data_IF_402549921852
#
_entry.id   IF_402549921852
#
_cell.length_a   1.000
_cell.length_b   1.000
_cell.length_c   1.000
_cell.angle_alpha   90.00
_cell.angle_beta   90.00
_cell.angle_gamma   90.00
#
_symmetry.space_group_name_H-M   'P 1'
#
loop_
_entity.id
_entity.type
_entity.pdbx_description
1 polymer ?
#
# COMPACT_ATOMS: atom_id res chain seq x y z
N UNK A 1 -13.76 -10.33 -30.28
CA UNK A 1 -13.83 -9.17 -29.38
C UNK A 1 -13.24 -9.51 -28.20
N UNK A 2 -12.81 -8.80 -27.56
CA UNK A 2 -11.96 -9.19 -26.07
C UNK A 2 -13.99 -9.12 -25.51
N UNK A 3 -14.26 -9.82 -24.77
CA UNK A 3 -15.48 -9.59 -23.90
C UNK A 3 -15.24 -8.55 -22.61
N UNK A 4 -15.96 -7.61 -22.73
CA UNK A 4 -15.68 -6.48 -21.80
C UNK A 4 -16.26 -6.66 -20.62
N UNK A 5 -15.64 -7.70 -19.92
CA UNK A 5 -16.09 -7.74 -18.77
C UNK A 5 -15.98 -6.62 -17.44
N UNK A 6 -16.80 -6.88 -16.79
CA UNK A 6 -16.80 -5.41 -16.01
C UNK A 6 -15.63 -4.79 -15.19
N UNK A 7 -14.74 -5.86 -14.81
CA UNK A 7 -13.67 -5.51 -14.15
C UNK A 7 -11.96 -4.22 -15.62
N UNK A 8 -12.48 -4.35 -16.57
CA UNK A 8 -11.95 -3.44 -17.30
C UNK A 8 -12.38 -2.07 -17.28
N UNK A 9 -13.30 -1.58 -16.47
CA UNK A 9 -13.75 -0.45 -16.20
C UNK A 9 -13.29 0.80 -15.71
N UNK A 10 -12.78 -0.25 -14.65
CA UNK A 10 -12.18 0.86 -13.50
C UNK A 10 -10.73 1.13 -13.77
N UNK A 11 -10.38 2.44 -13.23
CA UNK A 11 -9.45 2.62 -13.05
C UNK A 11 -9.23 3.33 -11.72
N UNK A 12 -10.19 3.73 -11.23
CA UNK A 12 -10.31 4.09 -9.70
C UNK A 12 -10.72 3.30 -9.18
N UNK A 13 -10.87 2.26 -8.06
CA UNK A 13 -11.62 1.62 -7.65
C UNK A 13 -11.65 1.93 -5.69
N UNK A 14 -12.80 2.46 -5.37
CA UNK A 14 -12.68 2.60 -3.72
C UNK A 14 -13.77 1.49 -3.26
N UNK A 15 -13.13 0.41 -1.91
CA UNK A 15 -13.55 -0.50 -1.20
C UNK A 15 -14.14 0.43 0.59
N UNK A 16 -13.84 1.61 0.41
CA UNK A 16 -13.72 2.20 2.00
C UNK A 16 -14.87 2.06 2.72
N UNK A 17 -14.42 1.64 4.02
CA UNK A 17 -15.72 1.15 5.18
C UNK A 17 -16.45 -0.18 4.40
N UNK A 18 -16.08 -0.84 4.09
CA UNK A 18 -16.57 -2.27 3.27
C UNK A 18 -16.39 -3.37 4.85
N UNK A 19 -15.81 -3.33 5.72
CA UNK A 19 -15.50 -4.14 6.32
C UNK A 19 -14.58 -5.05 6.10
N UNK A 20 -13.23 -4.60 4.91
CA UNK A 20 -12.75 -5.87 4.39
C UNK A 20 -11.90 -6.20 5.32
N UNK A 21 -11.71 -7.99 5.27
CA UNK A 21 -10.32 -8.30 6.65
C UNK A 21 -8.98 -8.83 5.47
N UNK A 22 -9.61 -9.15 4.07
CA UNK A 22 -8.26 -9.38 3.27
C UNK A 22 -8.83 -9.18 1.88
N UNK A 23 -7.84 -9.07 1.63
CA UNK A 23 -7.88 -8.49 -0.32
C UNK A 23 -7.28 -10.23 -1.31
N UNK A 24 -8.03 -11.15 -1.73
CA UNK A 24 -8.00 -12.06 -2.39
C UNK A 24 -7.09 -12.44 -3.77
N UNK A 25 -6.75 -12.99 -4.31
CA UNK A 25 -5.90 -13.15 -5.22
C UNK A 25 -6.76 -12.87 -6.93
N UNK A 26 -8.40 -13.21 -6.49
CA UNK A 26 -9.09 -12.25 -7.50
C UNK A 26 -8.83 -10.50 -8.08
N UNK A 27 -8.71 -10.05 -7.20
CA UNK A 27 -8.52 -8.75 -7.11
C UNK A 27 -7.43 -8.23 -8.88
N UNK A 28 -6.66 -9.38 -8.87
CA UNK A 28 -6.25 -9.06 -10.11
C UNK A 28 -6.71 -8.96 -11.78
N UNK A 29 -8.28 -9.45 -11.32
CA UNK A 29 -9.22 -9.32 -12.28
C UNK A 29 -9.41 -7.76 -12.60
N UNK A 30 -9.25 -6.51 -11.79
CA UNK A 30 -9.39 -5.73 -11.79
C UNK A 30 -8.35 -5.05 -12.91
N UNK A 31 -8.29 -5.49 -14.12
CA UNK A 31 -6.95 -4.99 -15.09
C UNK A 31 -6.78 -3.66 -15.04
N UNK A 32 -7.43 -2.52 -15.30
CA UNK A 32 -7.10 -1.26 -15.37
C UNK A 32 -6.91 -0.09 -14.38
N UNK A 33 -6.98 -0.86 -12.88
CA UNK A 33 -7.45 -0.01 -11.78
C UNK A 33 -5.85 0.47 -11.55
N UNK A 34 -5.80 2.00 -11.20
CA UNK A 34 -4.26 2.53 -11.24
C UNK A 34 -4.58 3.13 -9.45
N UNK A 35 -5.89 3.23 -9.27
CA UNK A 35 -5.73 4.04 -7.81
C UNK A 35 -6.81 3.24 -7.52
N UNK A 36 -6.37 2.81 -6.28
CA UNK A 36 -6.94 1.64 -5.21
C UNK A 36 -7.00 2.41 -3.59
N UNK A 37 -9.01 2.47 -3.30
CA UNK A 37 -8.58 3.00 -1.75
C UNK A 37 -9.32 1.56 -1.38
N UNK A 38 -8.47 1.14 0.10
CA UNK A 38 -8.94 0.45 0.91
C UNK A 38 -9.12 0.72 2.62
N UNK A 39 -9.18 2.19 2.69
CA UNK A 39 -9.21 2.82 4.07
C UNK A 39 -10.72 1.99 4.69
N UNK A 40 -10.39 2.60 5.83
CA UNK A 40 -11.28 2.37 7.39
C UNK A 40 -12.10 0.90 6.78
N UNK A 41 -10.93 -0.31 6.87
CA UNK A 41 -11.58 -1.29 6.86
C UNK A 41 -10.73 -2.04 7.98
N UNK A 42 -10.64 -3.73 7.74
CA UNK A 42 -10.17 -4.83 8.75
C UNK A 42 -8.65 -5.34 8.43
N UNK A 43 -8.45 -4.53 7.39
CA UNK A 43 -7.03 -5.69 6.54
C UNK A 43 -5.77 -5.80 7.87
N UNK A 44 -5.36 -6.98 7.97
CA UNK A 44 -4.27 -6.97 8.88
C UNK A 44 -3.14 -7.33 7.57
N UNK A 45 -3.09 -7.61 6.58
CA UNK A 45 -2.00 -7.35 5.37
C UNK A 45 -2.44 -6.76 4.45
N UNK A 46 -1.21 -6.28 3.42
CA UNK A 46 -1.48 -6.40 1.91
C UNK A 46 -0.92 -7.02 1.38
N UNK A 47 -1.22 -8.28 0.62
CA UNK A 47 -0.82 -9.50 0.12
C UNK A 47 -1.22 -9.39 -1.41
N UNK A 48 -2.74 -8.77 -1.60
CA UNK A 48 -2.90 -9.04 -3.17
C UNK A 48 -3.36 -7.45 -3.75
N UNK A 49 -2.61 -7.11 -5.10
CA UNK A 49 -3.53 -6.11 -5.44
C UNK A 49 -3.84 -5.72 -6.83
N UNK A 50 -4.52 -5.07 -7.49
CA UNK A 50 -4.92 -4.95 -8.94
C UNK A 50 -2.90 -4.64 -9.49
N UNK A 51 -2.94 -5.37 -10.64
CA UNK A 51 -1.66 -5.09 -11.35
C UNK A 51 -1.29 -3.99 -11.93
N UNK A 52 -2.25 -2.83 -12.00
CA UNK A 52 -1.56 -1.88 -12.41
C UNK A 52 -1.71 -0.35 -11.15
N UNK A 53 -1.74 -1.16 -10.06
CA UNK A 53 -1.86 -0.14 -9.28
C UNK A 53 -0.82 0.68 -8.95
N UNK A 54 -1.07 2.07 -8.81
CA UNK A 54 0.38 2.65 -8.88
C UNK A 54 -0.01 3.58 -7.37
N UNK A 55 -1.39 4.23 -6.74
CA UNK A 55 -1.71 4.46 -6.28
C UNK A 55 -2.42 3.46 -5.00
N UNK A 56 -1.86 3.46 -4.14
CA UNK A 56 -2.80 3.00 -2.93
C UNK A 56 -3.07 3.75 -1.44
N UNK A 57 -4.22 3.79 -0.78
CA UNK A 57 -5.05 4.33 0.11
C UNK A 57 -5.71 2.99 0.84
N UNK A 58 -4.58 2.69 1.90
CA UNK A 58 -5.21 2.06 2.91
C UNK A 58 -4.82 2.70 4.73
N UNK A 59 -5.26 3.69 4.25
CA UNK A 59 -5.54 4.16 5.91
C UNK A 59 -6.10 3.67 6.95
N UNK A 60 -6.39 3.54 8.10
CA UNK A 60 -7.67 3.19 9.04
C UNK A 60 -7.39 2.26 8.73
N UNK A 61 -6.65 0.88 9.06
CA UNK A 61 -6.98 -0.24 9.31
C UNK A 61 -6.33 -1.17 10.44
N UNK A 62 -5.64 -2.29 10.20
CA UNK A 62 -4.93 -2.67 11.28
C UNK A 62 -3.73 -3.55 10.49
N UNK A 63 -3.50 -2.83 9.67
CA UNK A 63 -2.40 -3.92 8.90
C UNK A 63 -0.77 -3.99 9.61
N UNK A 64 -0.55 -4.93 9.58
CA UNK A 64 0.95 -5.49 10.52
C UNK A 64 2.51 -5.62 9.13
N UNK A 65 1.50 -6.11 8.16
CA UNK A 65 2.67 -6.38 6.96
C UNK A 65 2.04 -6.00 5.30
N UNK A 66 3.29 -5.79 4.81
CA UNK A 66 3.06 -5.85 3.39
C UNK A 66 3.97 -6.88 2.82
N UNK A 67 3.30 -7.89 1.73
CA UNK A 67 3.83 -8.72 0.92
C UNK A 67 2.91 -8.64 -0.60
N UNK A 68 3.34 -7.53 -1.38
CA UNK A 68 2.99 -7.18 -2.14
C UNK A 68 4.02 -7.85 -2.89
N UNK A 69 3.64 -7.93 -4.38
CA UNK A 69 4.45 -8.66 -5.66
C UNK A 69 5.62 -7.24 -6.00
N UNK A 70 6.66 -7.75 -6.18
CA UNK A 70 7.93 -7.06 -6.47
C UNK A 70 7.35 -5.97 -7.55
N UNK A 71 6.32 -6.78 -9.04
CA UNK A 71 6.24 -6.51 -10.07
C UNK A 71 4.96 -5.54 -10.07
N UNK A 72 4.23 -4.87 -8.86
CA UNK A 72 3.40 -3.75 -8.10
C UNK A 72 3.77 -2.83 -7.59
N UNK A 73 4.88 -3.05 -6.68
CA UNK A 73 5.64 -2.34 -5.72
C UNK A 73 6.33 -1.44 -6.44
N UNK A 74 7.42 -2.02 -7.35
CA UNK A 74 8.47 -1.65 -8.18
C UNK A 74 7.77 -0.27 -9.21
N UNK A 75 5.80 -0.02 -9.31
CA UNK A 75 5.65 0.90 -10.03
C UNK A 75 4.78 1.91 -8.92
N UNK A 76 4.55 1.32 -8.40
CA UNK A 76 3.93 2.49 -7.25
C UNK A 76 4.53 3.83 -6.92
N UNK A 77 3.67 4.99 -6.88
CA UNK A 77 4.35 6.29 -6.80
C UNK A 77 3.77 6.81 -5.11
N UNK A 78 2.78 6.31 -4.66
CA UNK A 78 1.86 6.79 -3.20
C UNK A 78 1.16 5.50 -2.95
N UNK A 79 2.08 5.57 -1.73
CA UNK A 79 1.12 4.46 -0.21
C UNK A 79 0.95 5.06 0.39
N UNK A 80 -0.09 5.17 0.82
CA UNK A 80 -0.88 5.53 2.13
C UNK A 80 -1.03 4.10 2.86
N UNK A 81 -0.40 4.15 4.40
CA UNK A 81 -0.40 3.44 5.58
C UNK A 81 -1.03 4.14 6.77
N UNK A 82 -1.17 5.07 6.70
CA UNK A 82 -1.45 5.51 8.07
C UNK A 82 -2.65 4.96 9.01
N UNK A 83 -2.46 5.14 10.17
CA UNK A 83 -3.58 4.72 11.18
C UNK A 83 -3.18 3.12 11.39
N UNK A 84 -2.46 2.31 10.90
CA UNK A 84 -2.00 1.07 11.18
C UNK A 84 -1.13 0.31 12.10
N UNK A 85 -0.87 -0.77 12.18
CA UNK A 85 -0.35 -1.68 13.24
C UNK A 85 1.23 -2.14 12.67
N UNK A 86 1.73 -1.12 11.66
CA UNK A 86 3.14 -1.59 11.11
C UNK A 86 4.64 -1.18 12.47
N UNK A 87 5.41 -2.54 12.63
CA UNK A 87 6.25 -2.23 13.39
C UNK A 87 7.61 -2.30 13.06
N UNK A 88 7.56 -2.54 11.29
CA UNK A 88 8.92 -2.64 10.84
C UNK A 88 8.82 -2.53 9.36
N UNK A 89 9.34 -1.90 8.61
CA UNK A 89 9.51 -1.78 6.80
C UNK A 89 10.38 -2.44 6.17
N UNK A 90 11.60 -3.13 7.12
CA UNK A 90 13.09 -3.03 6.47
C UNK A 90 12.74 -4.63 5.17
N UNK A 91 11.77 -5.54 6.14
CA UNK A 91 11.36 -6.44 5.21
C UNK A 91 10.69 -6.56 3.77
N UNK A 92 9.77 -5.11 4.06
CA UNK A 92 9.18 -4.62 2.23
C UNK A 92 9.47 -3.49 1.52
N UNK A 93 9.96 -2.19 2.27
CA UNK A 93 9.89 -1.57 1.48
C UNK A 93 11.11 -1.23 -0.19
N UNK A 94 11.71 -2.41 -0.04
CA UNK A 94 12.94 -2.47 -0.46
C UNK A 94 12.67 -2.18 -2.06
N UNK A 95 11.24 -2.95 -2.98
CA UNK A 95 10.55 -3.16 -4.30
C UNK A 95 10.70 -1.98 -4.55
N UNK A 96 9.99 -0.80 -3.95
CA UNK A 96 9.27 0.44 -3.95
C UNK A 96 10.27 1.53 -4.47
N UNK A 97 10.75 1.48 -5.94
CA UNK A 97 12.41 2.11 -6.27
C UNK A 97 11.05 3.33 -6.77
N UNK A 98 10.53 3.81 -7.76
CA UNK A 98 9.40 4.67 -7.71
C UNK A 98 8.86 5.35 -7.11
N UNK A 99 8.61 5.10 -5.75
CA UNK A 99 7.45 5.54 -4.56
C UNK A 99 8.18 7.14 -4.48
N UNK A 100 7.34 8.28 -4.36
CA UNK A 100 7.84 9.34 -4.47
C UNK A 100 6.75 10.19 -2.75
N UNK A 101 5.68 9.08 -2.68
CA UNK A 101 5.14 9.83 -1.71
C UNK A 101 4.70 8.07 -0.90
N UNK A 102 5.21 8.14 1.11
CA UNK A 102 5.21 7.24 2.23
C UNK A 102 4.14 8.07 2.98
N UNK A 103 3.02 7.53 3.15
CA UNK A 103 2.76 7.79 4.65
C UNK A 103 2.23 6.86 5.34
N UNK A 104 2.92 6.65 6.48
CA UNK A 104 3.06 5.84 7.63
C UNK A 104 2.73 5.98 9.18
N UNK A 105 2.35 7.52 9.24
CA UNK A 105 2.07 7.88 10.44
C UNK A 105 1.15 7.13 11.01
N UNK A 106 0.77 7.63 12.66
CA UNK A 106 0.53 6.71 13.27
C UNK A 106 0.17 4.98 13.78
N UNK A 107 0.97 4.51 13.38
CA UNK A 107 1.47 3.42 13.39
C UNK A 107 2.17 2.68 14.45
N UNK A 108 3.51 1.89 14.60
CA UNK A 108 3.95 1.16 15.97
C UNK A 108 5.72 1.40 15.25
N UNK A 109 6.08 1.89 14.89
CA UNK A 109 7.61 2.24 14.59
C UNK A 109 7.81 2.57 15.82
N UNK A 110 9.32 1.85 16.38
CA UNK A 110 10.09 1.97 17.77
C UNK A 110 11.42 2.74 17.59
N UNK A 111 11.57 2.20 16.24
CA UNK A 111 13.10 2.38 15.64
C UNK A 111 13.30 3.94 14.49
N UNK A 112 13.66 4.74 14.64
CA UNK A 112 13.84 6.11 13.90
C UNK A 112 15.20 5.58 12.78
N UNK A 113 16.42 4.69 13.30
CA UNK A 113 17.14 4.25 13.08
C UNK A 113 17.15 3.41 11.98
N UNK A 114 16.44 2.25 12.22
CA UNK A 114 15.68 1.04 11.26
C UNK A 114 14.40 1.85 10.51
N UNK A 115 13.83 2.78 10.50
CA UNK A 115 13.05 3.37 10.01
C UNK A 115 13.87 4.17 8.95
N UNK A 116 14.72 5.20 8.87
CA UNK A 116 15.52 5.48 8.04
C UNK A 116 16.69 4.77 7.17
N UNK A 117 17.15 3.69 7.49
CA UNK A 117 17.85 2.73 7.16
C UNK A 117 16.97 2.19 6.59
N UNK A 118 16.05 1.89 6.20
CA UNK A 118 15.26 1.08 5.25
C UNK A 118 14.85 1.96 4.32
N UNK A 119 14.41 3.17 4.54
CA UNK A 119 14.15 4.45 3.31
C UNK A 119 15.80 4.99 2.38
N UNK A 120 16.90 4.49 2.96
CA UNK A 120 17.72 4.91 2.20
C UNK A 120 17.72 4.68 1.07
N UNK A 121 17.72 3.64 -0.01
CA UNK A 121 17.82 2.62 -1.30
C UNK A 121 16.32 3.71 -1.95
N UNK A 122 15.51 4.72 -1.64
CA UNK A 122 14.56 5.05 -1.80
C UNK A 122 15.31 6.51 -2.78
N UNK A 123 15.47 6.50 -3.41
CA UNK A 123 15.93 7.52 -4.35
C UNK A 123 14.55 8.74 -4.79
N UNK A 124 13.73 8.01 -5.17
CA UNK A 124 12.36 8.98 -5.44
C UNK A 124 11.46 9.50 -4.80
N UNK A 125 11.98 9.20 -3.29
CA UNK A 125 10.75 9.91 -2.35
C UNK A 125 11.21 10.63 -1.56
N UNK A 126 10.30 11.50 -1.75
CA UNK A 126 10.13 13.17 -1.60
C UNK A 126 9.04 13.59 -0.69
N UNK A 127 8.29 12.71 -0.20
CA UNK A 127 7.20 13.14 0.18
C UNK A 127 7.23 11.63 1.66
N UNK A 128 7.41 12.08 3.42
CA UNK A 128 7.76 10.94 4.00
C UNK A 128 6.98 11.61 5.03
N UNK A 129 5.57 10.57 5.49
CA UNK A 129 5.15 11.52 6.82
C UNK A 129 5.01 10.37 7.87
N UNK A 130 5.56 10.60 8.73
CA UNK A 130 5.71 9.35 10.22
C UNK A 130 5.34 9.73 11.63
N UNK A 131 4.43 10.80 11.70
CA UNK A 131 3.80 11.47 12.82
C UNK A 131 3.10 10.62 13.20
N UNK A 132 2.94 10.25 14.78
CA UNK A 132 2.50 9.50 15.93
C UNK A 132 2.66 8.06 15.49
N UNK A 133 3.82 8.04 15.50
CA UNK A 133 5.33 6.77 15.82
C UNK A 133 5.64 6.61 17.36
N UNK A 134 5.72 5.85 17.90
CA UNK A 134 6.58 5.45 19.42
C UNK A 134 8.25 5.60 18.83
N UNK A 135 8.90 6.55 17.93
CA UNK A 135 10.10 6.57 17.48
C UNK A 135 10.81 6.46 19.16
#
# INVERSE_FOLDING_TARGET
AKSENIYSFFHDLSLKGLRIKYLDEEIHRFENVASLNVSNNMLLSIDYLPHKTRILHAYDNQIETVKMQEAVASKMIHLGLGYNSIKSMSTWIRPFQMLQSLDISFNVLCSIDLTVNALLDLENLSRLYVLGNPF
#
